data_IF_059075565773
#
_entry.id   IF_059075565773
#
_cell.length_a   1.000
_cell.length_b   1.000
_cell.length_c   1.000
_cell.angle_alpha   90.00
_cell.angle_beta   90.00
_cell.angle_gamma   90.00
#
_symmetry.space_group_name_H-M   'P 1'
#
loop_
_entity.id
_entity.type
_entity.pdbx_description
1 polymer ?
#
# COMPACT_ATOMS: atom_id res chain seq x y z
N UNK A 1 20.41 -2.21 8.04
CA UNK A 1 20.54 -1.54 7.21
C UNK A 1 19.96 -1.38 5.66
N UNK A 2 20.27 -2.23 4.85
CA UNK A 2 19.58 -1.88 3.40
C UNK A 2 18.25 -2.23 3.49
N UNK A 3 17.98 -2.98 4.24
CA UNK A 3 16.56 -3.24 4.16
C UNK A 3 15.38 -2.55 5.16
N UNK A 4 16.11 -2.14 6.03
CA UNK A 4 15.22 -1.33 7.04
C UNK A 4 15.32 -0.06 6.50
N UNK A 5 16.07 0.89 5.53
CA UNK A 5 15.69 1.57 4.68
C UNK A 5 14.45 1.71 3.45
N UNK A 6 14.37 0.35 3.21
CA UNK A 6 13.24 -0.21 2.22
C UNK A 6 12.07 0.00 2.78
N UNK A 7 11.74 -0.82 3.94
CA UNK A 7 10.69 -0.66 4.71
C UNK A 7 10.05 0.78 5.31
N UNK A 8 11.42 1.44 5.58
CA UNK A 8 11.07 3.10 5.97
C UNK A 8 10.49 3.86 4.78
N UNK A 9 11.06 3.31 3.76
CA UNK A 9 10.27 4.50 2.32
C UNK A 9 9.04 3.73 1.91
N UNK A 10 8.87 2.29 2.31
CA UNK A 10 7.38 1.85 2.09
C UNK A 10 6.58 2.58 2.67
N UNK A 11 6.80 2.30 3.93
CA UNK A 11 5.97 2.88 5.49
C UNK A 11 6.01 4.93 5.01
N UNK A 12 6.84 5.07 4.23
CA UNK A 12 6.38 6.64 4.16
C UNK A 12 5.81 6.81 2.94
N UNK A 13 5.87 6.09 1.92
CA UNK A 13 4.67 5.86 0.71
C UNK A 13 3.43 5.34 1.51
N UNK A 14 3.02 4.44 2.79
CA UNK A 14 2.21 4.26 3.22
C UNK A 14 1.26 5.25 3.75
N UNK A 15 1.97 6.27 4.19
CA UNK A 15 1.60 7.48 5.44
C UNK A 15 0.91 8.58 4.39
N UNK A 16 1.85 8.56 3.09
CA UNK A 16 0.96 9.32 1.81
C UNK A 16 -0.05 9.43 1.40
N UNK A 17 -0.59 8.02 1.61
CA UNK A 17 -1.59 7.71 0.74
C UNK A 17 -3.30 7.91 1.11
N UNK A 18 -3.44 8.28 2.43
CA UNK A 18 -4.29 8.65 3.10
C UNK A 18 -4.84 10.20 2.92
N UNK A 19 -3.22 10.85 3.29
CA UNK A 19 -3.39 12.21 2.68
C UNK A 19 -3.59 12.41 1.39
N UNK A 20 -3.08 11.99 0.34
CA UNK A 20 -3.12 12.09 -0.84
C UNK A 20 -5.00 11.49 -1.08
N UNK A 21 -5.30 10.48 -0.64
CA UNK A 21 -6.39 10.18 -0.88
C UNK A 21 -8.04 11.33 -0.12
N UNK A 22 -7.70 11.91 1.04
CA UNK A 22 -8.23 13.17 2.03
C UNK A 22 -8.63 14.31 0.72
N UNK A 23 -7.19 14.93 0.13
CA UNK A 23 -6.87 15.70 -0.55
C UNK A 23 -7.33 15.92 -1.93
N UNK A 24 -7.36 14.55 -2.77
CA UNK A 24 -8.25 14.22 -3.57
C UNK A 24 -9.74 14.44 -3.62
N UNK A 25 -10.48 13.76 -2.84
CA UNK A 25 -11.73 13.77 -2.24
C UNK A 25 -12.46 15.23 -2.20
N UNK A 26 -11.86 16.00 -1.65
CA UNK A 26 -11.86 17.62 -1.02
C UNK A 26 -11.85 18.20 -2.54
N UNK A 27 -10.83 17.96 -3.30
CA UNK A 27 -10.42 18.33 -4.84
C UNK A 27 -12.14 17.97 -5.27
N UNK A 28 -12.17 16.96 -5.35
CA UNK A 28 -13.62 16.23 -6.67
C UNK A 28 -14.90 17.10 -6.07
N UNK A 29 -14.81 17.31 -4.59
CA UNK A 29 -15.83 18.28 -4.37
C UNK A 29 -16.29 19.15 -5.28
N UNK A 30 -15.00 20.04 -5.25
CA UNK A 30 -15.31 21.65 -5.56
C UNK A 30 -15.23 21.52 -7.05
N UNK A 31 -14.46 20.79 -7.90
CA UNK A 31 -14.30 20.75 -9.32
C UNK A 31 -15.70 19.74 -9.85
N UNK A 32 -16.59 20.16 -10.26
CA UNK A 32 -17.83 19.79 -10.82
C UNK A 32 -17.43 18.95 -12.69
N UNK A 33 -17.03 20.18 -13.00
CA UNK A 33 -17.02 20.02 -14.43
C UNK A 33 -15.65 18.70 -15.03
N UNK A 34 -14.46 18.86 -14.32
CA UNK A 34 -13.45 18.27 -13.90
C UNK A 34 -13.54 16.56 -13.34
N UNK A 35 -14.32 16.29 -12.84
CA UNK A 35 -14.48 15.52 -11.76
C UNK A 35 -14.46 14.17 -12.24
N UNK A 36 -14.97 14.01 -13.73
CA UNK A 36 -14.48 12.47 -14.15
C UNK A 36 -13.30 12.12 -14.47
N UNK A 37 -12.40 12.90 -14.69
CA UNK A 37 -11.16 13.06 -14.89
C UNK A 37 -10.26 12.89 -13.45
N UNK A 38 -10.76 13.76 -12.26
CA UNK A 38 -10.09 13.60 -11.10
C UNK A 38 -10.39 12.23 -10.92
N UNK A 39 -11.65 11.69 -11.04
CA UNK A 39 -11.73 10.61 -10.34
C UNK A 39 -11.42 9.17 -11.48
N UNK A 40 -11.08 9.23 -12.21
CA UNK A 40 -10.22 8.14 -12.95
C UNK A 40 -8.54 7.99 -12.77
N UNK A 41 -8.22 9.40 -12.60
CA UNK A 41 -6.73 9.38 -11.95
C UNK A 41 -6.75 8.83 -10.40
N UNK A 42 -7.57 9.25 -9.89
CA UNK A 42 -7.71 8.91 -7.97
C UNK A 42 -7.97 7.23 -8.16
N UNK A 43 -8.65 7.03 -8.93
CA UNK A 43 -8.93 5.44 -9.14
C UNK A 43 -7.71 4.65 -9.70
N UNK A 44 -6.69 5.71 -10.92
CA UNK A 44 -6.09 4.54 -11.03
C UNK A 44 -4.88 4.18 -10.05
N UNK A 45 -4.72 5.52 -9.43
CA UNK A 45 -3.50 5.72 -7.91
C UNK A 45 -3.95 4.78 -7.01
N UNK A 46 -5.04 4.74 -7.33
CA UNK A 46 -5.73 3.60 -5.59
C UNK A 46 -5.71 2.33 -6.23
N UNK A 47 -6.05 1.47 -7.34
CA UNK A 47 -5.61 0.00 -8.01
C UNK A 47 -3.96 0.51 -7.86
N UNK A 48 -2.96 1.06 -8.46
CA UNK A 48 -1.72 0.80 -8.29
C UNK A 48 -1.27 0.61 -6.48
N UNK A 49 -2.01 1.29 -5.27
CA UNK A 49 -1.69 1.63 -4.09
C UNK A 49 -2.07 0.03 -3.56
N UNK A 50 -3.29 -0.43 -3.94
CA UNK A 50 -3.62 -1.75 -3.16
C UNK A 50 -3.08 -2.80 -4.02
N UNK A 51 -2.63 -2.52 -5.49
CA UNK A 51 -1.70 -3.75 -6.01
C UNK A 51 -0.18 -4.18 -5.04
N UNK A 52 0.32 -2.87 -4.68
CA UNK A 52 1.73 -2.72 -3.88
C UNK A 52 1.36 -3.58 -2.79
N UNK A 53 0.30 -3.10 -2.03
CA UNK A 53 -0.09 -3.77 -0.63
C UNK A 53 -0.31 -5.09 -1.19
N UNK A 54 -1.11 -5.49 -1.73
CA UNK A 54 -0.89 -6.89 -2.37
C UNK A 54 0.31 -7.63 -2.78
N UNK A 55 1.16 -7.16 -3.15
CA UNK A 55 2.99 -8.09 -3.47
C UNK A 55 3.36 -7.93 -1.75
N UNK A 56 3.24 -6.96 -1.05
CA UNK A 56 3.70 -6.73 -0.09
C UNK A 56 2.92 -7.73 1.41
N UNK A 57 1.83 -7.96 1.04
CA UNK A 57 1.04 -8.38 2.23
C UNK A 57 1.34 -10.32 1.57
N UNK A 58 1.48 -10.82 0.35
CA UNK A 58 2.09 -11.91 -0.44
C UNK A 58 3.18 -12.15 0.12
N UNK A 59 4.75 -11.07 0.32
CA UNK A 59 6.14 -11.58 0.71
C UNK A 59 6.10 -11.50 1.82
N UNK A 60 4.92 -11.01 2.64
CA UNK A 60 5.13 -11.13 4.47
C UNK A 60 4.88 -12.07 4.15
N UNK A 61 3.53 -13.03 3.72
CA UNK A 61 2.83 -14.65 3.78
C UNK A 61 3.72 -15.32 4.00
N UNK A 62 4.79 -15.21 2.93
CA UNK A 62 5.38 -16.22 2.13
C UNK A 62 6.90 -16.32 3.35
N UNK A 63 7.39 -15.06 3.79
CA UNK A 63 8.22 -15.33 5.58
C UNK A 63 7.75 -15.78 6.74
N UNK A 64 6.55 -15.56 6.71
CA UNK A 64 5.23 -16.09 7.83
C UNK A 64 5.47 -17.42 7.76
N UNK A 65 5.15 -18.28 6.58
CA UNK A 65 4.82 -19.32 6.55
C UNK A 65 6.24 -20.13 6.28
N UNK A 66 7.57 -19.52 6.08
CA UNK A 66 8.99 -20.23 6.27
C UNK A 66 9.16 -19.96 7.83
N UNK A 67 8.65 -19.05 8.39
CA UNK A 67 8.72 -18.64 10.44
C UNK A 67 8.24 -19.89 10.65
N UNK A 68 6.89 -20.25 10.57
CA UNK A 68 6.37 -21.02 10.45
C UNK A 68 6.42 -22.43 11.00
N UNK A 69 7.38 -22.73 9.47
CA UNK A 69 7.60 -24.10 8.89
C UNK A 69 8.92 -24.31 10.10
N UNK A 70 9.77 -23.38 10.53
CA UNK A 70 10.98 -23.30 11.18
C UNK A 70 10.41 -23.58 12.72
N UNK A 71 9.64 -22.46 13.12
CA UNK A 71 8.80 -22.77 14.86
C UNK A 71 8.21 -24.34 14.52
N UNK A 72 7.61 -24.85 14.07
CA UNK A 72 7.49 -26.32 14.07
C UNK A 72 8.44 -27.27 13.97
N UNK A 73 9.93 -27.18 13.15
CA UNK A 73 10.86 -28.13 13.53
C UNK A 73 11.49 -27.94 14.71
N UNK A 74 11.02 -27.10 15.77
CA UNK A 74 11.70 -26.70 16.83
C UNK A 74 11.04 -27.04 17.94
N UNK A 75 9.95 -27.47 17.71
CA UNK A 75 8.69 -27.81 18.39
C UNK A 75 8.69 -29.29 18.96
N UNK A 76 9.65 -30.19 18.26
CA UNK A 76 9.59 -31.75 17.88
C UNK A 76 11.11 -32.46 18.83
#
# INVERSE_FOLDING_TARGET
MRREIKDLKQAILFYFYPVFTILCSYLGWNLSEQRMAIFKIWYQVSVMIWFILAVTMIVLLIKLMKLTKLRNRFKH
#
